data_IF_355607809329
#
_entry.id   IF_355607809329
#
_cell.length_a   1.000
_cell.length_b   1.000
_cell.length_c   1.000
_cell.angle_alpha   90.00
_cell.angle_beta   90.00
_cell.angle_gamma   90.00
#
_symmetry.space_group_name_H-M   'P 1'
#
loop_
_entity.id
_entity.type
_entity.pdbx_description
1 polymer ?
#
# COMPACT_ATOMS: atom_id res chain seq x y z
N UNK A 1 23.30 -8.64 23.86
CA UNK A 1 22.27 -7.89 24.66
C UNK A 1 22.11 -7.98 26.17
N UNK A 2 21.54 -7.28 26.63
CA UNK A 2 21.33 -7.60 28.26
C UNK A 2 19.59 -7.50 28.41
N UNK A 3 19.29 -8.42 29.38
CA UNK A 3 18.21 -9.10 29.36
C UNK A 3 17.03 -8.10 29.95
N UNK A 4 16.32 -7.24 29.62
CA UNK A 4 15.32 -7.14 30.53
C UNK A 4 13.95 -7.47 30.31
N UNK A 5 13.39 -8.46 31.50
CA UNK A 5 12.63 -9.28 30.81
C UNK A 5 11.39 -9.10 32.49
N UNK A 6 10.24 -9.22 32.31
CA UNK A 6 8.83 -9.31 33.38
C UNK A 6 8.91 -7.50 33.76
N UNK A 7 8.94 -6.69 33.45
CA UNK A 7 9.13 -5.05 33.49
C UNK A 7 7.86 -4.65 33.40
N UNK A 8 7.68 -3.55 34.17
CA UNK A 8 7.03 -2.32 34.06
C UNK A 8 7.19 -1.27 33.85
N UNK A 9 7.16 -0.36 32.55
CA UNK A 9 7.79 0.77 32.28
C UNK A 9 7.53 1.44 32.60
N UNK A 10 7.34 2.84 33.30
CA UNK A 10 5.89 4.39 33.44
C UNK A 10 6.94 5.32 33.08
N UNK A 11 5.97 6.63 33.28
CA UNK A 11 7.12 7.80 33.25
C UNK A 11 7.39 8.48 31.89
N UNK A 12 7.98 9.47 31.35
CA UNK A 12 8.53 10.02 30.00
C UNK A 12 9.56 9.55 29.97
N UNK A 13 10.20 8.91 28.68
CA UNK A 13 11.68 8.53 28.60
C UNK A 13 12.06 7.73 29.24
N UNK A 14 11.47 6.11 29.65
CA UNK A 14 12.00 5.34 30.62
C UNK A 14 12.88 4.05 30.07
N UNK A 15 13.42 4.39 28.99
CA UNK A 15 14.31 3.68 28.07
C UNK A 15 15.45 4.74 27.37
N UNK A 16 15.34 5.70 27.87
CA UNK A 16 15.67 6.63 26.78
C UNK A 16 17.34 6.66 26.11
N UNK A 17 17.55 6.75 24.56
CA UNK A 17 19.06 6.13 24.54
C UNK A 17 19.56 4.72 24.92
N UNK A 18 18.53 3.90 25.10
CA UNK A 18 18.72 2.10 25.50
C UNK A 18 19.21 1.90 24.29
N UNK A 19 20.26 0.80 24.77
CA UNK A 19 20.99 0.06 23.51
C UNK A 19 21.42 -1.14 24.06
N UNK A 20 21.65 -2.00 23.28
CA UNK A 20 22.51 -3.34 23.59
C UNK A 20 20.92 -4.30 24.22
N UNK A 21 19.79 -3.82 24.40
CA UNK A 21 18.82 -4.63 24.63
C UNK A 21 17.89 -5.60 24.17
N UNK A 22 17.58 -6.84 25.06
CA UNK A 22 16.96 -7.34 24.76
C UNK A 22 15.53 -7.70 26.29
N UNK A 23 14.45 -6.75 25.02
CA UNK A 23 12.97 -6.64 26.15
C UNK A 23 12.05 -7.41 26.37
N UNK A 24 11.84 -8.39 26.69
CA UNK A 24 10.48 -9.36 26.85
C UNK A 24 9.57 -9.57 27.71
N UNK A 25 8.59 -9.89 27.80
CA UNK A 25 7.48 -10.31 28.79
C UNK A 25 6.96 -8.78 29.63
N UNK A 26 6.84 -7.93 28.71
CA UNK A 26 7.42 -6.07 29.53
C UNK A 26 5.86 -5.88 28.74
N UNK A 27 5.84 -4.57 29.56
CA UNK A 27 4.56 -3.64 29.03
C UNK A 27 5.09 -2.01 29.46
N UNK A 28 5.29 -1.06 28.12
CA UNK A 28 4.82 0.25 28.71
C UNK A 28 4.06 0.78 28.88
N UNK A 29 3.80 1.45 29.61
CA UNK A 29 2.62 1.84 30.18
C UNK A 29 2.38 3.50 30.24
N UNK A 30 1.68 4.60 30.77
CA UNK A 30 1.98 5.47 30.67
C UNK A 30 3.48 6.14 30.39
N UNK A 31 3.80 7.34 29.38
CA UNK A 31 4.94 7.93 29.31
C UNK A 31 5.39 8.15 27.74
N UNK A 32 5.82 9.14 27.47
CA UNK A 32 6.04 9.84 25.54
C UNK A 32 7.39 9.10 25.76
N UNK A 33 7.61 9.23 24.36
CA UNK A 33 8.64 8.82 23.98
C UNK A 33 9.76 7.56 24.66
N UNK A 34 9.66 6.17 25.49
CA UNK A 34 10.40 5.26 26.02
C UNK A 34 11.25 4.72 25.59
N UNK A 35 11.33 4.85 23.90
CA UNK A 35 12.60 3.90 23.60
C UNK A 35 13.55 5.31 22.53
N UNK A 36 13.13 6.55 22.54
CA UNK A 36 13.50 7.62 21.82
C UNK A 36 14.94 7.02 21.74
N UNK A 37 15.79 7.24 20.75
CA UNK A 37 17.29 7.54 20.15
C UNK A 37 17.68 5.83 21.02
N UNK A 38 17.07 5.01 20.68
CA UNK A 38 17.61 3.79 21.00
C UNK A 38 18.24 2.77 19.77
N UNK A 39 18.83 2.30 20.16
CA UNK A 39 19.43 1.47 19.49
C UNK A 39 20.09 -0.59 19.42
N UNK A 40 19.89 -1.33 18.32
CA UNK A 40 20.29 -2.79 18.72
C UNK A 40 19.60 -3.08 19.84
N UNK A 41 18.15 -2.81 19.28
CA UNK A 41 17.29 -3.65 20.41
C UNK A 41 16.51 -4.71 19.71
N UNK A 42 15.64 -6.15 20.47
CA UNK A 42 14.91 -6.94 20.31
C UNK A 42 14.11 -7.23 21.51
N UNK A 43 13.30 -6.91 20.86
CA UNK A 43 11.65 -6.46 21.56
C UNK A 43 10.52 -7.38 21.60
N UNK A 44 10.16 -8.43 22.44
CA UNK A 44 9.31 -9.44 22.30
C UNK A 44 8.10 -9.47 23.21
N UNK A 45 6.88 -10.18 23.04
CA UNK A 45 6.17 -10.43 24.58
C UNK A 45 5.72 -9.14 24.96
N UNK A 46 6.08 -8.14 24.17
CA UNK A 46 5.80 -6.79 24.64
C UNK A 46 4.45 -6.33 24.62
N UNK A 47 3.95 -4.96 25.57
CA UNK A 47 2.95 -4.33 25.23
C UNK A 47 3.35 -2.84 25.29
N UNK A 48 2.67 -2.25 24.12
CA UNK A 48 2.98 -0.91 23.84
C UNK A 48 1.85 0.00 24.15
N UNK A 49 1.36 0.40 25.45
CA UNK A 49 0.39 1.13 25.80
C UNK A 49 0.35 2.87 25.10
N UNK A 50 0.97 3.48 25.50
CA UNK A 50 1.11 4.70 25.36
C UNK A 50 2.29 5.43 23.67
N UNK A 51 2.30 6.61 23.78
CA UNK A 51 2.70 7.28 22.54
C UNK A 51 4.38 7.09 22.32
N UNK A 52 4.36 7.35 20.93
CA UNK A 52 5.98 7.31 20.00
C UNK A 52 6.95 6.34 21.06
N UNK A 53 6.51 5.51 21.07
CA UNK A 53 7.44 4.34 21.81
C UNK A 53 8.75 4.64 21.07
N UNK A 54 9.18 4.21 19.56
CA UNK A 54 10.13 4.04 18.76
C UNK A 54 10.50 5.16 18.06
N UNK A 55 10.89 6.47 18.29
CA UNK A 55 11.68 7.44 17.83
C UNK A 55 12.88 7.61 17.62
N UNK A 56 13.24 7.75 16.28
CA UNK A 56 14.79 7.78 16.15
C UNK A 56 15.83 6.57 16.25
N UNK A 57 14.91 5.31 16.23
CA UNK A 57 15.44 4.52 16.74
C UNK A 57 16.28 3.61 15.77
N UNK A 58 17.00 3.10 15.93
CA UNK A 58 18.07 2.19 14.88
C UNK A 58 18.43 0.90 15.41
N UNK A 59 18.26 0.11 13.97
CA UNK A 59 18.07 -2.00 14.03
C UNK A 59 17.70 -2.50 15.28
N UNK A 60 16.20 -2.49 15.27
CA UNK A 60 15.16 -2.49 15.73
C UNK A 60 14.32 -3.97 15.20
N UNK A 61 14.68 -5.02 16.11
CA UNK A 61 13.20 -6.36 15.89
C UNK A 61 12.53 -5.51 16.88
N UNK A 62 10.84 -6.09 16.54
CA UNK A 62 9.72 -6.09 17.37
C UNK A 62 9.15 -7.65 17.27
N UNK A 63 8.63 -8.69 17.92
CA UNK A 63 8.35 -9.57 17.63
C UNK A 63 7.23 -9.77 18.90
N UNK A 64 6.01 -10.90 18.19
CA UNK A 64 4.83 -11.25 19.29
C UNK A 64 4.46 -10.00 20.13
N UNK A 65 4.23 -8.31 19.91
CA UNK A 65 4.00 -7.02 20.12
C UNK A 65 2.53 -7.25 20.03
N UNK A 66 2.14 -6.47 20.80
CA UNK A 66 0.62 -5.37 20.76
C UNK A 66 0.84 -4.57 21.51
N UNK A 67 0.26 -3.44 20.11
CA UNK A 67 0.44 -1.65 20.22
C UNK A 67 -1.23 -1.56 20.40
N UNK A 68 -1.68 -1.14 21.45
CA UNK A 68 -2.57 -0.24 22.32
C UNK A 68 -3.24 1.19 20.76
N UNK A 69 -4.46 1.41 21.29
CA UNK A 69 -4.97 2.45 20.56
C UNK A 69 -4.17 4.03 20.90
N UNK A 70 -3.71 4.30 22.11
CA UNK A 70 -3.04 4.86 22.75
C UNK A 70 -1.60 5.23 22.27
N UNK A 71 -0.76 4.10 21.72
CA UNK A 71 0.05 3.73 21.32
C UNK A 71 0.62 4.69 19.61
N UNK A 72 -0.06 5.38 19.47
CA UNK A 72 0.26 6.44 18.62
C UNK A 72 1.52 7.14 17.70
N UNK A 73 1.25 7.14 16.83
CA UNK A 73 2.63 8.23 16.39
C UNK A 73 3.52 6.96 16.52
N UNK A 74 3.96 5.74 16.40
CA UNK A 74 4.58 4.80 17.23
C UNK A 74 6.12 4.97 16.88
N UNK A 75 6.45 4.58 15.41
CA UNK A 75 7.60 4.69 14.72
C UNK A 75 7.65 5.59 14.08
N UNK A 76 8.93 6.88 14.44
CA UNK A 76 9.12 7.78 13.60
C UNK A 76 10.47 8.12 13.30
N UNK A 77 10.99 8.48 12.00
CA UNK A 77 12.62 8.95 11.95
C UNK A 77 13.28 7.51 12.51
N UNK A 78 12.81 6.72 11.77
CA UNK A 78 13.66 5.74 12.59
C UNK A 78 14.07 4.57 11.37
N UNK A 79 14.96 3.55 11.96
CA UNK A 79 15.58 3.03 10.43
C UNK A 79 16.28 1.56 10.88
N UNK A 80 16.37 0.30 9.77
CA UNK A 80 16.12 -1.01 9.96
C UNK A 80 15.55 -1.89 10.99
N UNK A 81 14.32 -1.59 10.64
CA UNK A 81 13.53 -1.98 11.23
C UNK A 81 12.33 -3.27 11.15
N UNK A 82 12.58 -4.45 12.20
CA UNK A 82 11.62 -5.43 11.68
C UNK A 82 10.53 -5.47 12.47
N UNK A 83 9.43 -6.02 12.01
CA UNK A 83 7.99 -5.97 12.81
C UNK A 83 7.40 -7.48 12.91
N UNK A 84 6.95 -8.29 13.19
CA UNK A 84 6.83 -9.34 12.66
C UNK A 84 5.62 -9.87 14.28
N UNK A 85 4.55 -10.68 13.35
CA UNK A 85 3.76 -11.47 14.13
C UNK A 85 3.16 -10.58 15.52
N UNK A 86 2.89 -9.52 14.50
CA UNK A 86 2.36 -8.44 15.69
C UNK A 86 0.90 -7.86 15.23
N UNK A 87 0.17 -6.91 16.33
CA UNK A 87 -1.21 -6.56 16.55
C UNK A 87 -0.81 -5.13 16.62
N UNK A 88 -1.46 -4.48 15.70
CA UNK A 88 -0.96 -2.73 15.59
C UNK A 88 -2.43 -2.20 15.84
N UNK A 89 -3.27 -1.69 16.95
CA UNK A 89 -4.31 -0.75 17.18
C UNK A 89 -4.47 0.65 17.34
N UNK A 90 -3.13 1.01 17.07
CA UNK A 90 -3.13 2.99 16.79
C UNK A 90 -3.26 2.91 15.56
N UNK A 91 -3.67 4.24 15.26
CA UNK A 91 -4.30 4.69 13.88
C UNK A 91 -3.19 4.88 13.22
N UNK A 92 -2.05 6.02 14.03
CA UNK A 92 -0.14 6.30 13.26
C UNK A 92 0.69 5.25 13.79
N UNK A 93 1.05 4.91 12.71
CA UNK A 93 2.54 3.90 13.55
C UNK A 93 3.58 4.49 12.61
N UNK A 94 3.81 4.05 11.42
CA UNK A 94 5.48 4.52 11.02
C UNK A 94 5.24 5.85 10.13
N UNK A 95 6.47 6.63 10.17
CA UNK A 95 6.26 7.53 9.38
C UNK A 95 7.96 8.63 9.71
N UNK A 96 8.39 8.88 8.16
CA UNK A 96 9.62 9.02 7.90
C UNK A 96 10.54 7.63 8.06
N UNK A 97 10.84 6.62 7.95
CA UNK A 97 11.61 5.33 8.83
C UNK A 97 11.81 4.65 7.47
N UNK A 98 13.18 4.01 7.44
CA UNK A 98 13.53 3.62 6.42
C UNK A 98 13.83 2.32 6.52
N UNK A 99 14.22 1.16 5.82
CA UNK A 99 14.60 0.11 5.66
C UNK A 99 13.78 -1.01 6.40
N UNK A 100 12.13 -1.07 6.45
CA UNK A 100 11.31 -1.68 7.01
C UNK A 100 10.88 -2.72 6.66
N UNK A 101 10.77 -3.86 7.43
CA UNK A 101 10.25 -5.33 6.93
C UNK A 101 9.35 -5.55 8.11
N UNK A 102 7.89 -5.89 7.56
CA UNK A 102 6.73 -6.08 8.34
C UNK A 102 6.29 -7.34 7.55
N UNK A 103 6.43 -8.45 9.13
CA UNK A 103 5.96 -9.78 8.43
C UNK A 103 4.54 -10.12 9.42
N UNK A 104 3.04 -10.80 9.04
CA UNK A 104 2.45 -11.53 9.71
C UNK A 104 2.25 -10.24 10.84
N UNK A 105 1.45 -8.87 9.93
CA UNK A 105 1.48 -7.93 11.03
C UNK A 105 -0.36 -7.41 10.53
N UNK A 106 -1.20 -7.69 11.65
CA UNK A 106 -2.23 -6.62 11.52
C UNK A 106 -2.00 -5.70 12.16
N UNK A 107 -2.61 -4.29 10.96
CA UNK A 107 -3.08 -3.12 11.23
C UNK A 107 -4.31 -2.75 11.22
N UNK A 108 -5.01 -3.12 12.73
CA UNK A 108 -6.49 -3.18 12.85
C UNK A 108 -7.40 -1.45 12.97
N UNK A 109 -6.61 -0.72 13.05
CA UNK A 109 -6.73 0.95 12.45
C UNK A 109 -4.99 1.28 11.82
N UNK A 110 -5.44 1.46 10.72
CA UNK A 110 -4.52 2.02 10.05
C UNK A 110 -4.07 2.96 9.51
N UNK A 111 -4.33 4.19 9.78
CA UNK A 111 -4.95 5.40 9.61
C UNK A 111 -3.94 5.95 9.58
N UNK A 112 -3.34 7.10 8.59
CA UNK A 112 -1.58 7.88 8.27
C UNK A 112 -0.65 6.64 8.47
N UNK A 113 -0.50 5.02 8.37
CA UNK A 113 0.51 4.54 8.93
C UNK A 113 1.92 4.39 8.01
N UNK A 114 1.81 3.94 7.22
CA UNK A 114 3.57 4.10 6.15
C UNK A 114 3.20 5.48 5.60
N UNK A 115 4.02 6.72 6.38
CA UNK A 115 3.28 7.87 5.69
C UNK A 115 5.43 8.46 5.14
N UNK A 116 5.59 8.82 4.07
CA UNK A 116 6.71 8.83 3.57
C UNK A 116 7.81 8.06 4.09
N UNK A 117 7.42 7.16 3.96
CA UNK A 117 8.46 5.47 4.13
C UNK A 117 9.20 5.53 3.23
N UNK A 118 10.67 4.79 3.17
CA UNK A 118 11.62 4.55 1.84
C UNK A 118 12.04 2.89 2.42
N UNK A 119 11.69 2.22 1.06
CA UNK A 119 12.55 0.74 1.08
C UNK A 119 11.72 -0.19 2.29
N UNK A 120 10.83 -0.54 2.01
CA UNK A 120 9.68 -1.29 2.95
C UNK A 120 9.19 -2.30 2.26
N UNK A 121 9.68 -3.66 2.92
CA UNK A 121 8.82 -4.77 2.17
C UNK A 121 7.59 -5.05 3.45
N UNK A 122 6.37 -5.83 2.97
CA UNK A 122 5.89 -6.32 3.52
C UNK A 122 5.46 -7.64 2.62
N UNK A 123 4.88 -8.53 4.42
CA UNK A 123 4.77 -10.01 3.63
C UNK A 123 3.60 -10.32 4.50
N UNK A 124 2.66 -10.80 4.32
CA UNK A 124 1.07 -11.51 4.87
C UNK A 124 0.84 -9.80 5.52
N UNK A 125 0.85 -9.18 5.33
CA UNK A 125 0.07 -7.64 6.13
C UNK A 125 -1.47 -7.43 6.04
N UNK A 126 -2.12 -7.20 6.73
CA UNK A 126 -3.38 -6.49 7.06
C UNK A 126 -3.64 -5.04 7.40
N UNK A 127 -4.29 -4.65 6.66
CA UNK A 127 -4.49 -3.07 7.10
C UNK A 127 -5.93 -2.52 6.92
N UNK A 128 -6.77 -2.24 7.66
CA UNK A 128 -7.82 -1.34 7.82
C UNK A 128 -7.75 -0.07 8.12
N UNK A 129 -7.84 0.56 6.85
CA UNK A 129 -7.57 2.68 7.00
C UNK A 129 -6.71 3.10 5.72
N UNK A 130 -7.47 4.22 5.59
CA UNK A 130 -7.32 5.00 4.57
C UNK A 130 -5.47 5.79 4.55
N UNK A 131 -5.36 5.80 3.44
CA UNK A 131 -3.82 6.65 3.08
C UNK A 131 -2.71 6.05 3.92
N UNK A 132 -2.93 4.52 3.79
CA UNK A 132 -2.20 3.46 4.46
C UNK A 132 -0.20 3.98 4.34
N UNK A 133 -0.34 4.05 2.73
CA UNK A 133 1.14 4.07 2.13
C UNK A 133 1.58 5.62 1.71
N UNK A 134 1.13 6.45 2.34
CA UNK A 134 1.05 7.88 1.13
C UNK A 134 2.14 8.53 1.42
N UNK A 135 2.74 8.88 0.48
CA UNK A 135 3.91 9.35 0.08
C UNK A 135 5.08 8.46 0.02
N UNK A 136 5.21 7.24 0.38
CA UNK A 136 6.13 6.04 0.56
C UNK A 136 6.84 5.37 -0.89
N UNK A 137 8.16 5.29 -0.91
CA UNK A 137 8.79 4.85 -2.06
C UNK A 137 9.62 3.28 -1.68
N UNK A 138 9.58 1.90 -2.98
CA UNK A 138 10.89 1.54 -3.09
C UNK A 138 9.82 0.23 -2.11
N UNK A 139 8.80 -0.25 -2.38
CA UNK A 139 7.87 -0.73 -1.72
C UNK A 139 7.62 -2.20 -2.71
N UNK A 140 7.93 -3.12 -1.60
CA UNK A 140 7.70 -4.64 -2.41
C UNK A 140 6.57 -5.26 -1.38
N UNK A 141 5.70 -5.67 -1.76
CA UNK A 141 4.51 -6.54 -1.04
C UNK A 141 4.26 -7.86 -1.87
N UNK A 142 3.94 -8.58 -0.79
CA UNK A 142 3.04 -9.86 -0.78
C UNK A 142 2.18 -10.64 0.25
N UNK A 143 1.14 -10.93 0.12
CA UNK A 143 -0.16 -11.32 0.60
C UNK A 143 -0.71 -9.89 1.30
N UNK A 144 -0.46 -8.70 0.38
CA UNK A 144 -1.07 -7.56 1.42
C UNK A 144 -2.87 -7.26 1.32
N UNK A 145 -3.27 -7.14 2.32
CA UNK A 145 -4.94 -7.01 2.58
C UNK A 145 -4.81 -5.89 2.87
N UNK A 146 -5.97 -4.84 1.97
CA UNK A 146 -5.86 -3.04 2.34
C UNK A 146 -7.29 -3.03 2.36
N UNK A 147 -7.89 -2.77 3.77
CA UNK A 147 -9.83 -1.97 3.28
C UNK A 147 -9.58 -0.54 3.75
N UNK A 148 -9.87 0.44 2.96
CA UNK A 148 -9.65 1.57 3.56
C UNK A 148 -9.74 2.46 1.56
N UNK A 149 -9.26 4.06 1.96
CA UNK A 149 -9.09 4.95 0.88
C UNK A 149 -8.19 5.23 0.45
N UNK A 150 -7.45 5.61 -0.87
CA UNK A 150 -6.21 6.05 -1.09
C UNK A 150 -5.05 5.31 -0.47
N UNK A 151 -5.10 4.09 -0.69
CA UNK A 151 -3.72 2.79 -0.15
C UNK A 151 -2.38 3.72 -0.23
N UNK A 152 -2.28 3.59 -1.64
CA UNK A 152 -0.62 4.59 -1.33
C UNK A 152 -1.13 5.82 -2.88
N UNK A 153 -1.12 6.97 -2.28
CA UNK A 153 -1.02 8.07 -2.49
C UNK A 153 0.46 8.61 -2.44
N UNK A 154 0.92 8.90 -3.87
CA UNK A 154 2.13 9.74 -4.33
C UNK A 154 3.13 9.18 -3.91
N UNK A 155 2.93 8.02 -4.41
CA UNK A 155 4.63 6.61 -4.18
C UNK A 155 4.88 6.26 -5.41
N UNK A 156 6.25 5.62 -4.91
CA UNK A 156 6.82 5.68 -6.65
C UNK A 156 7.60 4.24 -5.68
N UNK A 157 7.87 3.18 -7.27
CA UNK A 157 8.45 2.13 -7.15
C UNK A 157 8.00 0.97 -6.27
N UNK A 158 7.06 0.45 -6.78
CA UNK A 158 5.82 0.01 -6.11
C UNK A 158 5.78 -1.48 -6.50
N UNK A 159 6.33 -2.91 -5.96
CA UNK A 159 5.88 -4.03 -6.45
C UNK A 159 4.62 -4.77 -5.54
N UNK A 160 3.98 -4.66 -6.05
CA UNK A 160 2.49 -5.85 -5.60
C UNK A 160 2.39 -7.57 -5.91
N UNK A 161 2.10 -8.27 -5.32
CA UNK A 161 2.09 -9.67 -5.57
C UNK A 161 0.88 -9.84 -4.67
N UNK A 162 0.10 -10.98 -5.53
CA UNK A 162 -1.24 -11.73 -4.54
C UNK A 162 -1.64 -11.06 -3.66
N UNK A 163 -2.08 -10.03 -3.34
CA UNK A 163 -2.96 -9.00 -2.92
C UNK A 163 -4.10 -8.80 -2.95
N UNK A 164 -4.50 -8.19 -2.36
CA UNK A 164 -6.24 -7.93 -2.15
C UNK A 164 -6.37 -5.88 -1.82
N UNK A 165 -6.68 -5.17 -2.44
CA UNK A 165 -7.10 -4.05 -2.33
C UNK A 165 -8.98 -3.84 -2.55
N UNK A 166 -9.26 -3.27 -1.21
CA UNK A 166 -10.82 -3.20 -1.48
C UNK A 166 -10.88 -1.12 -0.52
N UNK A 167 -11.27 -0.78 -2.06
CA UNK A 167 -10.55 0.86 -1.85
C UNK A 167 -11.33 2.12 -2.47
N UNK A 168 -11.33 3.37 -2.18
CA UNK A 168 -11.87 4.39 -3.49
C UNK A 168 -10.81 4.57 -4.72
N UNK A 169 -9.45 4.25 -4.39
CA UNK A 169 -8.20 4.11 -4.98
C UNK A 169 -7.08 3.39 -4.45
N UNK A 170 -6.39 2.79 -5.36
CA UNK A 170 -5.55 1.77 -4.96
C UNK A 170 -4.17 2.52 -5.01
N UNK A 171 -4.07 3.22 -5.75
CA UNK A 171 -3.16 3.89 -6.47
C UNK A 171 -3.05 5.35 -6.81
N UNK A 172 -3.35 6.10 -6.08
CA UNK A 172 -3.34 7.37 -6.96
C UNK A 172 -2.30 8.37 -6.82
N UNK A 173 -1.93 9.27 -7.68
CA UNK A 173 -0.93 10.37 -8.17
C UNK A 173 0.78 9.24 -7.91
N UNK A 174 0.89 8.23 -8.44
CA UNK A 174 1.55 7.11 -8.14
C UNK A 174 2.85 7.39 -8.89
N UNK A 175 3.86 6.60 -9.07
CA UNK A 175 5.01 6.55 -10.26
C UNK A 175 5.60 5.15 -10.41
N UNK A 176 5.82 4.72 -11.46
CA UNK A 176 6.15 3.06 -11.40
C UNK A 176 5.94 1.95 -10.30
N UNK A 177 4.59 1.76 -10.96
CA UNK A 177 4.05 0.49 -9.98
C UNK A 177 3.60 -0.22 -10.72
N UNK A 178 3.94 -1.73 -10.38
CA UNK A 178 3.62 -3.27 -10.99
C UNK A 178 3.08 -4.04 -9.63
N UNK A 179 1.41 -4.74 -10.91
CA UNK A 179 1.03 -5.70 -9.52
C UNK A 179 0.72 -7.04 -10.35
N UNK A 180 1.00 -8.24 -9.78
CA UNK A 180 0.92 -9.60 -10.24
C UNK A 180 0.08 -9.68 -9.38
N UNK A 181 -0.84 -11.20 -9.78
CA UNK A 181 -1.59 -11.58 -9.34
C UNK A 181 -2.78 -11.36 -8.42
N UNK A 182 -3.29 -10.10 -8.45
CA UNK A 182 -3.62 -9.70 -7.39
C UNK A 182 -5.50 -9.26 -7.74
N UNK A 183 -6.14 -8.64 -6.77
CA UNK A 183 -7.45 -8.25 -7.04
C UNK A 183 -7.34 -6.98 -6.33
N UNK A 184 -7.80 -6.17 -7.29
CA UNK A 184 -8.28 -4.82 -6.90
C UNK A 184 -9.93 -4.08 -6.69
N UNK A 185 -10.44 -3.86 -6.03
CA UNK A 185 -11.83 -3.35 -6.09
C UNK A 185 -12.28 -2.06 -5.37
N UNK A 186 -12.55 -0.94 -6.90
CA UNK A 186 -12.62 0.52 -5.80
C UNK A 186 -13.83 1.35 -6.98
N UNK A 187 -13.58 2.35 -6.87
CA UNK A 187 -14.35 3.25 -7.69
C UNK A 187 -13.44 3.61 -8.59
N UNK A 188 -12.38 4.36 -8.15
CA UNK A 188 -10.79 4.45 -9.28
C UNK A 188 -9.67 3.06 -9.18
N UNK A 189 -8.97 2.92 -9.97
CA UNK A 189 -7.72 1.97 -9.96
C UNK A 189 -6.30 2.46 -9.30
N UNK A 190 -6.29 3.88 -10.03
CA UNK A 190 -4.75 4.36 -10.28
C UNK A 190 -4.79 5.60 -11.00
N UNK A 191 -5.92 6.89 -10.59
CA UNK A 191 -5.90 7.81 -11.05
C UNK A 191 -4.56 8.93 -11.05
N UNK A 192 -4.10 9.59 -12.08
CA UNK A 192 -3.10 10.41 -12.48
C UNK A 192 -1.67 9.62 -12.03
N UNK A 193 -1.86 8.05 -12.42
CA UNK A 193 -0.93 7.56 -12.18
C UNK A 193 0.09 7.42 -13.46
N UNK A 194 1.57 7.29 -13.40
CA UNK A 194 2.62 7.35 -14.01
C UNK A 194 3.03 5.88 -14.16
N UNK A 195 2.98 5.19 -15.19
CA UNK A 195 4.03 4.10 -15.66
C UNK A 195 3.40 2.83 -14.61
N UNK A 196 2.32 2.53 -15.02
CA UNK A 196 1.41 1.10 -13.83
C UNK A 196 1.35 0.04 -14.97
N UNK A 197 1.91 -1.15 -14.34
CA UNK A 197 1.53 -2.67 -14.98
C UNK A 197 0.74 -3.15 -14.19
N UNK A 198 -0.15 -4.02 -14.72
CA UNK A 198 -0.89 -4.67 -14.31
C UNK A 198 -0.86 -6.45 -15.06
N UNK A 199 -0.75 -7.61 -14.01
CA UNK A 199 -0.30 -8.58 -14.90
C UNK A 199 -1.12 -9.65 -13.91
N UNK A 200 -2.18 -10.44 -14.54
CA UNK A 200 -2.85 -11.45 -13.67
C UNK A 200 -3.85 -11.27 -12.92
N UNK A 201 -4.45 -10.05 -12.79
CA UNK A 201 -5.05 -8.84 -12.15
C UNK A 201 -6.89 -9.14 -12.26
N UNK A 202 -7.09 -9.38 -11.16
CA UNK A 202 -8.66 -9.22 -11.34
C UNK A 202 -9.04 -7.60 -10.68
N UNK A 203 -9.57 -7.10 -11.64
CA UNK A 203 -10.09 -5.65 -11.61
C UNK A 203 -11.71 -5.66 -11.96
N UNK A 204 -11.84 -4.87 -10.90
CA UNK A 204 -13.53 -3.63 -10.42
C UNK A 204 -13.88 -2.25 -10.34
N UNK A 205 -14.07 -1.33 -10.92
CA UNK A 205 -14.15 -0.12 -10.68
C UNK A 205 -15.07 0.52 -11.55
N UNK A 206 -15.70 1.64 -11.37
CA UNK A 206 -15.98 3.04 -11.83
C UNK A 206 -15.20 3.66 -11.85
N UNK A 207 -15.21 4.24 -13.48
CA UNK A 207 -14.34 5.09 -14.14
C UNK A 207 -12.74 4.87 -13.50
N UNK A 208 -12.27 3.51 -13.38
CA UNK A 208 -11.06 2.90 -13.40
C UNK A 208 -9.75 3.42 -14.68
N UNK A 209 -8.95 3.73 -14.33
CA UNK A 209 -7.42 4.06 -14.40
C UNK A 209 -7.74 5.18 -15.48
N UNK A 210 -8.35 6.11 -14.96
CA UNK A 210 -7.99 7.19 -15.84
C UNK A 210 -7.25 8.63 -15.77
N UNK A 211 -6.69 9.05 -16.32
CA UNK A 211 -5.31 10.10 -16.28
C UNK A 211 -3.58 9.32 -16.20
N UNK A 212 -4.00 8.22 -16.56
CA UNK A 212 -2.98 7.41 -16.27
C UNK A 212 -1.91 7.49 -17.66
N UNK A 213 -0.51 7.84 -17.54
CA UNK A 213 0.40 8.05 -18.73
C UNK A 213 1.28 6.82 -18.48
N UNK A 214 1.12 6.21 -19.45
CA UNK A 214 2.30 4.67 -19.97
C UNK A 214 1.06 3.63 -18.89
N UNK A 215 0.27 3.08 -19.58
CA UNK A 215 -0.49 1.95 -18.74
C UNK A 215 0.01 0.69 -19.47
N UNK A 216 0.28 -0.23 -18.52
CA UNK A 216 0.65 -1.87 -19.40
C UNK A 216 -0.43 -2.51 -18.38
N UNK A 217 -1.41 -3.54 -19.40
CA UNK A 217 -1.95 -4.67 -18.71
C UNK A 217 -1.66 -5.97 -19.55
N UNK A 218 -1.26 -7.29 -18.70
CA UNK A 218 -1.22 -8.76 -19.27
C UNK A 218 -2.21 -9.48 -18.49
N UNK A 219 -3.05 -10.25 -19.64
CA UNK A 219 -4.18 -10.95 -19.11
C UNK A 219 -4.85 -10.55 -17.75
N UNK A 220 -5.48 -9.52 -17.69
CA UNK A 220 -6.32 -8.75 -16.35
C UNK A 220 -7.31 -9.30 -16.88
N UNK A 221 -8.37 -9.25 -15.62
CA UNK A 221 -10.01 -8.65 -15.72
C UNK A 221 -10.04 -7.59 -15.46
N UNK A 222 -10.94 -7.23 -16.10
CA UNK A 222 -11.68 -6.04 -16.09
C UNK A 222 -13.38 -6.02 -15.81
N UNK A 223 -14.09 -6.15 -14.55
CA UNK A 223 -15.06 -6.53 -14.57
C UNK A 223 -15.49 -5.30 -14.49
N UNK A 224 -17.32 -5.28 -14.95
CA UNK A 224 -18.14 -4.19 -14.16
C UNK A 224 -17.62 -3.00 -14.42
N UNK A 225 -16.28 -2.75 -14.98
CA UNK A 225 -15.70 -1.23 -15.70
C UNK A 225 -16.17 -0.73 -16.70
N UNK A 226 -16.72 0.43 -16.04
CA UNK A 226 -17.14 1.57 -16.81
C UNK A 226 -16.46 2.94 -16.68
N UNK A 227 -16.78 3.72 -18.18
CA UNK A 227 -15.71 5.23 -17.96
C UNK A 227 -14.50 5.13 -17.97
N UNK A 228 -13.63 4.30 -18.47
CA UNK A 228 -12.81 3.79 -17.96
C UNK A 228 -11.42 4.70 -19.47
N UNK A 229 -10.08 4.32 -18.65
CA UNK A 229 -8.98 4.75 -19.76
C UNK A 229 -9.64 5.96 -19.87
N UNK A 230 -10.31 7.35 -19.24
CA UNK A 230 -9.97 8.26 -19.49
C UNK A 230 -8.78 9.21 -19.79
N UNK A 231 -8.62 9.89 -20.86
CA UNK A 231 -7.02 10.48 -20.78
C UNK A 231 -5.96 9.47 -20.83
N UNK A 232 -5.85 8.03 -20.78
CA UNK A 232 -4.83 7.53 -20.89
C UNK A 232 -4.10 7.60 -21.74
N UNK A 233 -2.55 7.51 -21.79
CA UNK A 233 -1.74 7.87 -22.67
C UNK A 233 -0.79 6.23 -23.09
N UNK A 234 -0.06 6.28 -23.88
CA UNK A 234 0.84 4.43 -24.04
C UNK A 234 0.13 3.53 -23.60
N UNK A 235 -1.09 3.27 -24.11
CA UNK A 235 -1.88 2.19 -23.51
C UNK A 235 -1.35 1.15 -24.23
N UNK A 236 -0.59 -0.45 -23.27
CA UNK A 236 -0.68 -1.43 -23.93
C UNK A 236 -1.38 -2.49 -23.42
N UNK A 237 -2.63 -2.49 -23.17
CA UNK A 237 -3.68 -3.56 -22.67
C UNK A 237 -4.35 -4.60 -23.67
N UNK A 238 -3.63 -5.47 -23.04
CA UNK A 238 -4.52 -7.10 -23.12
C UNK A 238 -5.28 -7.48 -22.30
N UNK A 239 -6.95 -7.18 -22.14
CA UNK A 239 -7.95 -7.51 -21.39
C UNK A 239 -8.48 -9.44 -21.72
N UNK A 240 -8.89 -10.11 -20.85
CA UNK A 240 -9.33 -11.26 -20.29
C UNK A 240 -10.84 -11.57 -20.76
N UNK A 241 -11.97 -10.37 -20.45
CA UNK A 241 -13.46 -10.29 -20.01
C UNK A 241 -14.09 -8.95 -21.01
N UNK A 242 -15.43 -8.73 -21.11
CA UNK A 242 -15.81 -7.40 -21.85
C UNK A 242 -15.50 -6.58 -21.15
N UNK A 243 -14.98 -5.16 -21.93
CA UNK A 243 -15.61 -3.90 -20.62
C UNK A 243 -16.55 -3.26 -20.88
N UNK A 244 -17.07 -2.82 -20.00
CA UNK A 244 -18.53 -1.91 -20.08
C UNK A 244 -18.64 -0.69 -21.23
N UNK A 245 -17.34 0.27 -20.74
CA UNK A 245 -17.15 1.18 -21.57
C UNK A 245 -15.70 1.76 -21.37
N UNK A 246 -15.43 2.63 -22.37
CA UNK A 246 -13.86 3.08 -23.15
C UNK A 246 -13.77 4.68 -23.27
N UNK A 247 -13.64 5.47 -22.46
CA UNK A 247 -13.70 6.45 -22.74
C UNK A 247 -12.52 7.78 -22.84
N UNK A 248 -12.63 7.95 -23.90
CA UNK A 248 -11.62 9.36 -24.16
C UNK A 248 -10.01 9.13 -24.16
N UNK A 249 -9.52 7.68 -24.76
CA UNK A 249 -8.22 7.50 -24.13
C UNK A 249 -7.15 7.83 -25.28
N UNK A 250 -6.39 8.93 -25.15
CA UNK A 250 -5.46 9.68 -25.38
C UNK A 250 -4.45 9.08 -27.07
N UNK A 251 -4.10 8.11 -26.28
CA UNK A 251 -3.46 7.00 -27.45
C UNK A 251 -2.93 5.77 -26.89
N UNK A 252 -3.00 4.43 -27.79
CA UNK A 252 -2.45 3.07 -27.47
C UNK A 252 -3.06 2.48 -28.13
N UNK A 253 -2.80 1.03 -27.44
CA UNK A 253 -3.44 -0.39 -28.25
C UNK A 253 -4.72 -1.07 -26.94
N UNK A 254 -5.99 -1.16 -27.05
CA UNK A 254 -6.26 -1.87 -25.97
C UNK A 254 -6.93 -3.73 -27.12
N UNK A 255 -6.92 -4.43 -26.48
CA UNK A 255 -7.70 -5.56 -26.91
C UNK A 255 -8.23 -6.01 -25.86
N UNK A 256 -9.87 -6.53 -25.63
CA UNK A 256 -10.37 -6.84 -24.94
C UNK A 256 -11.39 -8.00 -25.96
N UNK A 257 -12.24 -9.02 -25.41
CA UNK A 257 -12.89 -10.26 -25.70
C UNK A 257 -14.32 -9.00 -26.34
N UNK A 258 -15.01 -8.62 -25.90
CA UNK A 258 -15.89 -7.36 -26.90
C UNK A 258 -15.96 -5.69 -25.54
N UNK A 259 -16.33 -5.07 -26.16
CA UNK A 259 -16.74 -3.68 -25.28
C UNK A 259 -17.96 -3.10 -25.81
N UNK A 260 -18.92 -2.63 -24.70
CA UNK A 260 -20.34 -2.48 -24.25
C UNK A 260 -20.22 -0.80 -25.18
N UNK A 261 -19.20 -0.01 -25.12
CA UNK A 261 -19.26 1.05 -25.33
C UNK A 261 -18.30 2.14 -25.34
N UNK A 262 -17.61 2.35 -26.76
CA UNK A 262 -16.80 3.29 -26.96
C UNK A 262 -17.29 4.85 -27.07
N UNK A 263 -16.57 5.54 -26.13
CA UNK A 263 -16.56 6.86 -26.15
C UNK A 263 -15.91 7.75 -26.26
N UNK A 264 -15.83 8.85 -27.84
CA UNK A 264 -15.17 9.80 -28.06
C UNK A 264 -15.41 11.09 -28.32
N UNK A 265 -15.95 11.81 -27.10
CA UNK A 265 -17.12 13.17 -27.24
C UNK A 265 -16.04 14.30 -26.60
N UNK A 266 -14.59 14.09 -26.26
CA UNK A 266 -13.95 15.31 -26.09
C UNK A 266 -13.65 15.46 -27.69
N UNK A 267 -13.48 17.01 -28.40
CA UNK A 267 -13.36 17.46 -29.49
C UNK A 267 -11.53 17.56 -29.40
N UNK A 268 -11.25 17.14 -28.50
CA UNK A 268 -9.50 17.49 -28.40
C UNK A 268 -8.46 16.01 -28.29
N UNK A 269 -9.52 15.22 -28.30
CA UNK A 269 -9.36 13.79 -28.82
C UNK A 269 -8.92 13.14 -30.23
N UNK A 270 -8.18 12.80 -30.52
CA UNK A 270 -8.05 12.17 -31.98
C UNK A 270 -8.09 10.21 -31.88
N UNK A 271 -8.99 9.86 -32.50
CA UNK A 271 -9.72 8.70 -31.81
C UNK A 271 -8.16 7.92 -32.87
N UNK A 272 -8.07 8.24 -33.75
CA UNK A 272 -7.39 7.24 -34.70
C UNK A 272 -5.75 7.11 -33.93
N UNK A 273 -5.56 7.74 -32.62
CA UNK A 273 -4.24 7.51 -31.90
C UNK A 273 -4.72 6.26 -31.08
N UNK A 274 -5.73 5.74 -31.15
CA UNK A 274 -5.91 4.90 -30.05
C UNK A 274 -6.50 3.78 -31.35
N UNK A 275 -6.15 2.14 -30.76
CA UNK A 275 -6.39 1.01 -31.51
C UNK A 275 -7.30 0.26 -30.55
N UNK A 276 -8.27 0.01 -31.14
CA UNK A 276 -9.15 -0.94 -30.12
C UNK A 276 -9.61 -2.24 -30.79
N UNK A 277 -8.90 -3.47 -30.24
CA UNK A 277 -9.16 -4.56 -30.99
C UNK A 277 -10.48 -5.26 -30.53
N UNK A 278 -11.12 -6.21 -30.84
CA UNK A 278 -12.33 -6.77 -30.25
C UNK A 278 -11.81 -7.74 -30.48
N UNK A 279 -12.94 -9.25 -29.66
CA UNK A 279 -12.30 -10.93 -30.45
C UNK A 279 -14.37 -11.23 -30.78
N UNK A 280 -15.29 -10.56 -30.75
CA UNK A 280 -16.28 -10.63 -31.51
C UNK A 280 -16.57 -11.14 -32.64
N UNK A 281 -16.46 -12.53 -33.32
CA UNK A 281 -16.73 -13.34 -34.39
C UNK A 281 -18.24 -12.59 -35.16
N UNK A 282 -18.00 -11.58 -35.99
CA UNK A 282 -18.79 -11.66 -36.60
C UNK A 282 -20.02 -13.09 -37.24
N UNK A 283 -21.55 -12.71 -36.32
CA UNK A 283 -21.92 -13.78 -36.38
C UNK A 283 -23.29 -13.30 -36.93
N UNK A 284 -23.12 -12.76 -38.65
CA UNK A 284 -23.97 -12.66 -39.61
C UNK A 284 -25.07 -13.91 -39.63
#
# INVERSE_FOLDING_TARGET
MKELNQQSFTGERALFQAHDLHITNSTFHDGESPLKHAHDLAIDHTIFKWKYPLWYAHHVTVDQTTWQPDAHAGIWYSQNLTMQNTTVRATKTFRHAQHLKLQNVDFADAGETLWWCDDVQLDHVTANGDYFGMNTNNVVAHDLKITGNYAFDGGKNIEVHNSTFITHDAFWNCDNVTIYDSTIIGEYLSWNTKNITFVNCWLESDQGLCYVDGLTMRNSALINTDLSFEYCKDIDATITTQIDSVKNPVNGHITAPSIGQVIFDDPAIDPAKTTITTQEANHD
#
